data_IF_316821062654
#
_entry.id   IF_316821062654
#
_cell.length_a   1.000
_cell.length_b   1.000
_cell.length_c   1.000
_cell.angle_alpha   90.00
_cell.angle_beta   90.00
_cell.angle_gamma   90.00
#
_symmetry.space_group_name_H-M   'P 1'
#
loop_
_entity.id
_entity.type
_entity.pdbx_description
1 polymer ?
#
# COMPACT_ATOMS: atom_id res chain seq x y z
N UNK A 1 -20.02 12.07 12.09
CA UNK A 1 -19.56 11.02 12.19
C UNK A 1 -19.88 10.21 11.20
N UNK A 2 -18.56 9.67 9.93
CA UNK A 2 -19.16 9.17 9.04
C UNK A 2 -20.00 7.42 9.77
N UNK A 3 -18.70 6.72 10.21
CA UNK A 3 -19.26 5.83 10.71
C UNK A 3 -21.39 5.63 11.41
N UNK A 4 -21.35 6.83 11.60
CA UNK A 4 -22.92 6.42 12.27
C UNK A 4 -23.92 6.49 10.48
N UNK A 5 -23.62 7.32 9.58
CA UNK A 5 -24.04 7.14 8.04
C UNK A 5 -24.13 6.27 7.42
N UNK A 6 -22.89 5.29 7.61
CA UNK A 6 -22.64 4.01 7.61
C UNK A 6 -23.74 3.18 8.25
N UNK A 7 -23.78 2.84 9.41
CA UNK A 7 -24.64 2.44 10.13
C UNK A 7 -25.52 2.28 9.72
N UNK A 8 -26.09 3.53 8.93
CA UNK A 8 -27.56 3.69 9.23
C UNK A 8 -27.73 3.58 7.50
N UNK A 9 -26.90 3.49 6.62
CA UNK A 9 -27.36 2.87 5.59
C UNK A 9 -26.97 1.32 5.18
N UNK A 10 -26.10 0.71 5.87
CA UNK A 10 -25.94 -0.86 6.57
C UNK A 10 -27.74 -1.34 6.73
N UNK A 11 -28.07 -0.83 7.36
CA UNK A 11 -29.10 -0.84 8.25
C UNK A 11 -30.52 -1.19 7.09
N UNK A 12 -30.62 -0.32 5.91
CA UNK A 12 -31.23 0.46 4.95
C UNK A 12 -31.26 -0.79 4.26
N UNK A 13 -29.95 -1.43 3.74
CA UNK A 13 -29.46 -2.03 2.86
C UNK A 13 -29.75 -3.94 3.24
N UNK A 14 -29.90 -3.61 4.75
CA UNK A 14 -30.16 -5.83 4.82
C UNK A 14 -31.73 -5.53 5.00
N UNK A 15 -32.62 -4.43 4.53
CA UNK A 15 -34.55 -4.50 4.24
C UNK A 15 -34.36 -4.89 3.04
N UNK A 16 -33.21 -4.75 2.18
CA UNK A 16 -33.60 -5.33 0.32
C UNK A 16 -32.93 -7.26 0.94
N UNK A 17 -33.62 -8.03 0.46
CA UNK A 17 -33.83 -9.36 0.19
C UNK A 17 -32.51 -9.79 -0.35
N UNK A 18 -31.34 -9.25 -0.04
CA UNK A 18 -30.19 -9.41 -1.15
C UNK A 18 -28.88 -9.74 -0.21
N UNK A 19 -27.62 -10.06 -0.77
CA UNK A 19 -26.86 -10.69 0.03
C UNK A 19 -25.33 -9.16 0.15
N UNK A 20 -25.21 -8.90 0.77
CA UNK A 20 -24.53 -7.39 1.71
C UNK A 20 -22.96 -8.15 1.65
N UNK A 21 -22.17 -7.31 0.67
CA UNK A 21 -20.83 -7.26 0.66
C UNK A 21 -20.16 -6.23 1.19
N UNK A 22 -19.39 -6.03 2.34
CA UNK A 22 -18.55 -5.02 2.77
C UNK A 22 -17.24 -5.19 2.70
N UNK A 23 -16.90 -3.70 1.54
CA UNK A 23 -15.15 -3.59 0.98
C UNK A 23 -14.46 -3.02 1.74
N UNK A 24 -13.53 -3.07 2.66
CA UNK A 24 -12.95 -2.47 3.96
C UNK A 24 -11.90 -1.63 3.00
N UNK A 25 -11.60 -0.74 3.14
CA UNK A 25 -9.97 -0.07 2.48
C UNK A 25 -9.20 0.76 3.39
N UNK A 26 -10.00 1.28 4.65
CA UNK A 26 -9.38 1.54 5.69
C UNK A 26 -10.03 1.16 6.90
N UNK A 27 -9.40 1.18 7.85
CA UNK A 27 -10.32 1.01 9.16
C UNK A 27 -9.45 1.99 9.87
N UNK A 28 -10.74 3.10 9.80
CA UNK A 28 -9.94 4.36 10.70
C UNK A 28 -9.21 4.39 12.35
N UNK A 29 -10.43 3.17 13.11
CA UNK A 29 -9.80 3.14 14.19
C UNK A 29 -8.24 2.24 14.56
N UNK A 30 -7.72 1.78 13.55
CA UNK A 30 -6.81 1.26 13.35
C UNK A 30 -5.54 2.45 12.96
N UNK A 31 -6.09 3.36 12.47
CA UNK A 31 -4.83 4.03 11.65
C UNK A 31 -4.62 5.28 12.61
N UNK A 32 -5.52 5.43 13.54
CA UNK A 32 -5.16 6.61 14.80
C UNK A 32 -5.70 5.93 16.07
N UNK A 33 -4.65 6.15 16.91
CA UNK A 33 -5.25 5.82 18.43
C UNK A 33 -6.65 6.64 19.17
N UNK A 34 -6.51 7.83 18.49
CA UNK A 34 -7.40 8.78 18.78
C UNK A 34 -8.86 8.32 18.55
N UNK A 35 -8.86 7.44 17.20
CA UNK A 35 -10.27 6.88 16.88
C UNK A 35 -10.31 5.37 17.62
N UNK A 36 -9.57 4.87 18.00
CA UNK A 36 -9.31 3.75 18.88
C UNK A 36 -11.25 3.10 19.33
N UNK A 37 -11.72 4.08 19.51
CA UNK A 37 -13.04 4.00 20.61
C UNK A 37 -13.87 3.63 19.76
N UNK A 38 -14.13 4.21 18.06
CA UNK A 38 -14.53 3.64 17.68
C UNK A 38 -14.84 2.18 17.00
N UNK A 39 -14.11 1.23 17.25
CA UNK A 39 -13.56 0.04 17.10
C UNK A 39 -14.99 -0.76 17.62
N UNK A 40 -15.63 -0.52 18.00
CA UNK A 40 -16.89 -1.76 18.71
C UNK A 40 -17.70 -1.50 17.87
N UNK A 41 -18.26 0.27 17.51
CA UNK A 41 -19.21 0.43 16.06
C UNK A 41 -19.18 0.21 15.06
N UNK A 42 -17.48 0.35 14.40
CA UNK A 42 -16.86 -0.36 13.09
C UNK A 42 -17.10 -2.03 12.64
N UNK A 43 -17.41 -3.18 13.98
CA UNK A 43 -16.90 -4.25 14.26
C UNK A 43 -19.12 -4.85 13.91
N UNK A 44 -19.47 -3.69 14.75
CA UNK A 44 -20.87 -4.06 14.38
C UNK A 44 -21.45 -3.98 13.37
N UNK A 45 -21.19 -2.89 12.18
CA UNK A 45 -21.46 -2.56 10.85
C UNK A 45 -21.06 -3.50 9.77
N UNK A 46 -19.99 -4.28 10.55
CA UNK A 46 -19.08 -5.13 9.69
C UNK A 46 -19.65 -6.67 10.00
N UNK A 47 -19.68 -6.89 10.97
CA UNK A 47 -20.90 -8.10 10.98
C UNK A 47 -21.92 -8.36 10.61
N UNK A 48 -22.60 -7.15 10.24
CA UNK A 48 -24.17 -6.68 9.42
C UNK A 48 -23.86 -7.70 8.27
N UNK A 49 -22.60 -7.23 7.42
CA UNK A 49 -22.69 -8.37 6.31
C UNK A 49 -22.37 -9.99 5.92
N UNK A 50 -22.53 -10.24 4.70
CA UNK A 50 -22.19 -11.72 4.42
C UNK A 50 -21.29 -12.15 4.34
N UNK A 51 -20.38 -11.35 3.76
CA UNK A 51 -19.16 -11.12 3.09
C UNK A 51 -18.20 -10.03 3.57
N UNK A 52 -17.19 -9.68 4.07
CA UNK A 52 -16.02 -9.18 3.51
C UNK A 52 -15.16 -8.98 2.97
N UNK A 53 -14.49 -7.98 2.44
CA UNK A 53 -13.53 -7.66 1.33
C UNK A 53 -12.48 -7.31 2.73
N UNK A 54 -11.41 -7.69 2.61
CA UNK A 54 -10.07 -7.14 3.49
C UNK A 54 -8.96 -6.56 2.59
N UNK A 55 -8.29 -6.01 2.60
CA UNK A 55 -6.58 -5.31 2.48
C UNK A 55 -5.75 -6.65 2.12
N UNK A 56 -5.77 -7.34 3.24
CA UNK A 56 -4.79 -8.45 3.83
C UNK A 56 -5.09 -9.72 4.75
N UNK A 57 -4.91 -10.76 4.83
CA UNK A 57 -5.32 -11.81 5.65
C UNK A 57 -4.84 -10.90 7.23
N UNK A 58 -3.94 -10.58 7.34
CA UNK A 58 -3.65 -9.90 9.06
C UNK A 58 -4.48 -8.94 9.15
N UNK A 59 -4.88 -8.20 8.16
CA UNK A 59 -6.44 -7.34 8.30
C UNK A 59 -7.30 -8.06 8.65
N UNK A 60 -7.49 -9.19 8.03
CA UNK A 60 -8.98 -9.83 8.62
C UNK A 60 -8.95 -10.66 10.13
N UNK A 61 -7.30 -11.16 9.97
CA UNK A 61 -7.41 -12.02 11.31
C UNK A 61 -7.12 -10.55 12.64
N UNK A 62 -6.77 -9.25 12.39
CA UNK A 62 -6.76 -8.16 13.43
C UNK A 62 -8.52 -8.28 13.48
N UNK A 63 -9.24 -7.55 12.72
CA UNK A 63 -10.99 -7.24 13.12
C UNK A 63 -11.34 -9.15 13.38
N UNK A 64 -10.98 -9.92 13.30
CA UNK A 64 -11.48 -11.25 14.12
C UNK A 64 -11.16 -10.80 15.42
N UNK A 65 -9.54 -10.54 15.93
CA UNK A 65 -9.42 -10.30 17.78
C UNK A 65 -10.28 -9.17 18.03
N UNK A 66 -11.00 -8.00 17.06
CA UNK A 66 -11.33 -6.81 17.34
C UNK A 66 -12.98 -7.40 17.72
N UNK A 67 -13.71 -8.44 17.56
CA UNK A 67 -14.62 -8.94 17.26
C UNK A 67 -15.65 -9.28 16.01
N UNK A 68 -14.84 -9.34 15.24
CA UNK A 68 -15.37 -9.40 13.71
C UNK A 68 -15.88 -10.82 13.60
N UNK A 69 -17.18 -11.27 13.17
CA UNK A 69 -17.43 -12.70 13.52
C UNK A 69 -18.08 -13.30 11.78
N UNK A 70 -17.83 -12.85 10.69
CA UNK A 70 -18.23 -13.22 9.48
C UNK A 70 -17.03 -13.90 8.93
N UNK A 71 -17.26 -15.16 8.63
CA UNK A 71 -16.14 -15.92 8.41
C UNK A 71 -15.57 -16.40 6.61
N UNK A 72 -16.94 -15.47 5.96
CA UNK A 72 -16.36 -15.38 4.54
C UNK A 72 -15.83 -14.02 4.51
N UNK A 73 -14.51 -14.15 3.40
CA UNK A 73 -14.20 -13.06 3.18
C UNK A 73 -13.24 -13.23 1.94
N UNK A 74 -12.73 -12.15 1.61
CA UNK A 74 -11.82 -12.31 0.32
C UNK A 74 -10.77 -11.09 0.34
N UNK A 75 -9.56 -11.54 0.03
CA UNK A 75 -8.07 -10.38 0.16
C UNK A 75 -7.94 -9.52 -1.35
N UNK A 76 -8.09 -8.48 -1.18
CA UNK A 76 -7.55 -7.84 -2.04
C UNK A 76 -6.28 -7.81 -2.99
N UNK A 77 -5.25 -7.72 -2.23
CA UNK A 77 -4.03 -7.99 -2.22
C UNK A 77 -3.17 -7.07 -2.87
N UNK A 78 -3.73 -6.30 -3.88
CA UNK A 78 -2.91 -5.31 -4.74
C UNK A 78 -3.79 -4.05 -4.77
N UNK A 79 -4.21 -3.06 -4.70
CA UNK A 79 -4.61 -1.75 -5.45
C UNK A 79 -4.60 -1.54 -6.95
N UNK A 80 -5.50 -1.44 -7.59
CA UNK A 80 -4.89 -1.05 -9.12
C UNK A 80 -5.17 0.17 -9.15
N UNK A 81 -4.35 0.73 -10.13
CA UNK A 81 -4.01 1.82 -10.61
C UNK A 81 -4.15 2.26 -12.30
N UNK A 82 -5.26 1.94 -12.80
CA UNK A 82 -5.89 2.42 -13.71
C UNK A 82 -5.06 3.13 -14.64
N UNK A 83 -4.67 2.97 -16.10
CA UNK A 83 -4.47 4.16 -17.26
C UNK A 83 -3.93 3.50 -18.13
N UNK A 84 -3.56 4.45 -19.32
CA UNK A 84 -3.41 4.31 -20.54
C UNK A 84 -1.99 4.61 -21.52
N UNK A 85 -0.92 5.70 -20.00
CA UNK A 85 -0.49 5.85 -20.53
C UNK A 85 1.14 5.21 -20.96
N UNK A 86 1.69 5.98 -21.78
CA UNK A 86 2.66 4.96 -22.46
C UNK A 86 3.93 5.83 -21.53
N UNK A 87 4.62 4.63 -21.05
CA UNK A 87 5.64 4.60 -19.87
C UNK A 87 7.25 4.31 -20.48
N UNK A 88 7.92 4.96 -19.82
CA UNK A 88 9.19 4.52 -19.91
C UNK A 88 9.80 2.88 -19.33
N UNK A 89 11.04 2.28 -19.97
CA UNK A 89 11.20 1.15 -19.07
C UNK A 89 12.37 1.62 -17.42
N UNK A 90 12.51 1.86 -16.31
CA UNK A 90 12.72 2.07 -15.92
C UNK A 90 14.39 2.02 -16.18
N UNK A 91 15.49 2.86 -16.06
CA UNK A 91 16.82 2.74 -16.04
C UNK A 91 17.10 2.16 -14.98
N UNK A 92 18.55 1.52 -14.33
CA UNK A 92 19.25 1.49 -13.49
C UNK A 92 19.79 2.65 -12.66
N UNK A 93 19.17 3.37 -11.63
CA UNK A 93 19.82 3.91 -10.80
C UNK A 93 19.75 3.41 -9.07
N UNK A 94 21.38 4.02 -8.47
CA UNK A 94 21.26 4.09 -7.50
C UNK A 94 20.57 5.10 -6.40
N UNK A 95 19.16 4.97 -6.69
CA UNK A 95 18.42 6.12 -5.94
C UNK A 95 16.71 5.32 -5.24
N UNK A 96 16.37 6.03 -4.15
CA UNK A 96 15.02 5.65 -3.45
C UNK A 96 14.26 6.70 -3.87
N UNK A 97 13.14 6.48 -4.44
CA UNK A 97 11.75 7.81 -4.27
C UNK A 97 10.85 7.41 -3.45
N UNK A 98 10.37 8.29 -2.49
CA UNK A 98 9.59 8.35 -1.82
C UNK A 98 8.66 9.70 -2.34
N UNK A 99 7.40 9.25 -2.65
CA UNK A 99 5.70 10.15 -3.02
C UNK A 99 4.61 10.59 -1.53
N UNK A 100 5.30 11.47 -0.96
CA UNK A 100 4.00 11.56 -0.32
C UNK A 100 4.25 12.50 0.76
N UNK A 101 3.45 13.26 1.59
CA UNK A 101 3.76 14.35 3.06
C UNK A 101 5.01 14.19 4.00
N UNK A 102 6.32 14.34 3.98
CA UNK A 102 7.09 14.27 4.82
C UNK A 102 6.93 14.29 6.32
N UNK A 103 5.97 15.15 6.63
CA UNK A 103 5.50 15.63 8.25
C UNK A 103 4.70 14.16 8.34
N UNK A 104 4.25 13.41 7.91
CA UNK A 104 3.43 11.83 8.46
C UNK A 104 4.53 11.24 8.15
N UNK A 105 5.85 11.73 7.92
CA UNK A 105 7.20 10.71 7.94
C UNK A 105 8.36 11.20 8.04
N UNK A 106 8.62 10.95 9.38
CA UNK A 106 9.83 11.90 9.91
C UNK A 106 10.75 11.23 9.62
N UNK A 107 11.26 9.32 9.28
CA UNK A 107 12.16 9.22 8.57
C UNK A 107 13.00 9.97 7.08
N UNK A 108 12.02 10.34 6.41
CA UNK A 108 12.35 11.24 5.29
C UNK A 108 12.72 12.06 5.18
N UNK A 109 12.37 12.77 6.22
CA UNK A 109 13.28 14.08 6.18
C UNK A 109 14.90 14.23 7.22
N UNK A 110 14.72 13.17 8.28
CA UNK A 110 15.73 12.87 8.60
C UNK A 110 16.91 11.30 8.02
N UNK A 111 16.42 11.81 6.98
CA UNK A 111 17.79 11.08 5.69
C UNK A 111 18.98 11.05 6.14
N UNK A 112 19.85 9.80 6.08
CA UNK A 112 21.07 9.51 7.05
C UNK A 112 21.40 8.77 6.31
N UNK A 113 21.63 8.11 5.05
CA UNK A 113 21.89 7.12 4.09
C UNK A 113 22.33 7.68 2.71
N UNK A 114 23.47 6.93 2.65
CA UNK A 114 24.45 7.36 1.23
C UNK A 114 23.38 6.94 -0.09
N UNK A 115 22.56 6.34 -0.71
CA UNK A 115 21.16 6.14 -0.86
C UNK A 115 20.98 7.56 -1.34
N UNK A 116 20.75 8.67 -2.10
CA UNK A 116 19.89 9.49 -2.36
C UNK A 116 18.69 9.25 -2.86
N UNK A 117 17.64 10.12 -1.68
CA UNK A 117 16.48 10.07 -1.73
C UNK A 117 15.36 11.09 -2.59
N UNK A 118 15.26 10.99 -3.06
CA UNK A 118 14.23 11.75 -4.23
C UNK A 118 12.58 11.76 -4.00
N UNK A 119 12.06 12.85 -3.11
CA UNK A 119 11.04 13.27 -2.62
C UNK A 119 9.75 13.66 -3.41
N UNK A 120 8.63 13.21 -3.89
CA UNK A 120 7.64 13.68 -4.34
C UNK A 120 6.49 14.37 -3.24
N UNK A 121 7.15 15.57 -2.98
CA UNK A 121 5.94 16.87 -2.37
C UNK A 121 6.40 17.69 -2.56
N UNK A 122 5.03 18.72 -2.12
CA UNK A 122 5.38 20.08 -1.69
C UNK A 122 5.52 20.23 -0.63
N UNK A 123 7.09 21.66 -0.64
CA UNK A 123 7.73 21.52 0.36
C UNK A 123 6.69 22.38 1.19
N UNK A 124 6.94 21.70 2.54
CA UNK A 124 6.55 22.41 3.86
C UNK A 124 7.56 23.78 4.53
N UNK A 125 6.48 24.82 4.82
CA UNK A 125 7.61 26.17 5.23
C UNK A 125 7.84 25.57 6.65
N UNK A 126 9.24 25.95 6.72
CA UNK A 126 9.95 25.65 8.50
C UNK A 126 10.85 24.49 8.00
N UNK A 127 10.43 23.29 7.37
CA UNK A 127 11.52 22.22 7.36
C UNK A 127 12.73 22.17 6.50
N UNK A 128 13.59 21.44 7.26
CA UNK A 128 15.00 21.52 6.72
C UNK A 128 14.78 20.46 5.57
N UNK A 129 14.96 20.38 4.31
CA UNK A 129 15.35 19.44 3.33
C UNK A 129 16.76 19.01 3.02
N UNK A 130 17.62 19.63 3.46
CA UNK A 130 19.21 19.63 3.11
C UNK A 130 19.45 18.41 3.17
N UNK A 131 19.20 17.28 3.45
CA UNK A 131 19.02 15.75 3.41
C UNK A 131 18.46 15.42 2.44
N UNK A 132 17.90 15.60 1.42
CA UNK A 132 16.85 14.64 0.20
C UNK A 132 16.51 15.60 -0.89
N UNK A 133 16.23 14.75 -1.70
CA UNK A 133 15.84 15.69 -2.97
C UNK A 133 14.61 16.13 -3.33
N UNK A 134 14.30 17.41 -3.01
CA UNK A 134 12.77 17.55 -3.61
C UNK A 134 12.47 18.01 -4.66
N UNK A 135 11.26 16.97 -5.34
CA UNK A 135 11.21 16.93 -6.86
C UNK A 135 10.07 17.71 -7.13
N UNK A 136 9.30 18.14 -6.44
CA UNK A 136 7.80 18.96 -6.01
C UNK A 136 6.67 17.89 -6.09
N UNK A 137 5.24 18.68 -5.91
CA UNK A 137 4.41 18.11 -6.55
C UNK A 137 4.21 17.68 -7.80
N UNK A 138 3.39 16.63 -8.16
CA UNK A 138 3.25 16.02 -9.60
C UNK A 138 1.43 15.53 -9.79
N UNK A 139 1.04 15.84 -10.93
CA UNK A 139 -0.13 15.15 -10.65
C UNK A 139 0.04 13.84 -11.06
N UNK A 140 -1.27 12.87 -10.62
CA UNK A 140 -1.19 11.88 -11.00
C UNK A 140 -0.38 10.90 -12.53
N UNK A 141 -0.58 11.50 -13.14
CA UNK A 141 -0.12 11.11 -14.92
C UNK A 141 1.20 11.61 -14.54
N UNK A 142 1.58 12.71 -14.33
CA UNK A 142 3.53 13.34 -14.43
C UNK A 142 4.10 12.45 -13.10
N UNK A 143 3.29 12.13 -12.01
CA UNK A 143 4.36 11.22 -10.97
C UNK A 143 4.52 9.97 -11.72
N UNK A 144 3.24 9.23 -12.47
CA UNK A 144 3.72 7.75 -13.36
C UNK A 144 5.16 7.86 -13.88
N UNK A 145 5.14 8.70 -14.63
CA UNK A 145 6.14 9.21 -16.09
C UNK A 145 7.30 9.48 -15.43
N UNK A 146 7.54 10.42 -14.24
CA UNK A 146 8.77 10.17 -13.38
C UNK A 146 8.92 8.99 -13.01
N UNK A 147 7.99 8.48 -12.18
CA UNK A 147 8.76 7.33 -11.51
C UNK A 147 8.96 6.42 -12.88
N UNK A 148 8.86 6.19 -13.81
CA UNK A 148 8.96 5.20 -14.65
C UNK A 148 10.47 5.25 -15.54
N UNK A 149 10.91 6.43 -15.03
CA UNK A 149 12.63 6.61 -15.53
C UNK A 149 13.22 5.85 -15.15
N UNK A 150 13.58 5.56 -13.43
CA UNK A 150 14.26 4.20 -13.03
C UNK A 150 14.73 4.75 -11.59
N UNK A 151 15.10 4.32 -10.36
CA UNK A 151 15.18 4.24 -9.25
C UNK A 151 14.20 2.88 -8.58
N UNK A 152 14.32 3.08 -7.66
CA UNK A 152 13.45 2.09 -6.63
C UNK A 152 12.34 3.08 -5.90
N UNK A 153 11.32 2.50 -6.18
CA UNK A 153 10.22 3.19 -5.03
C UNK A 153 10.22 2.56 -3.35
N UNK A 154 10.39 3.67 -2.73
CA UNK A 154 10.62 3.35 -1.33
C UNK A 154 8.97 3.38 -0.38
N UNK A 155 8.65 2.43 -0.51
CA UNK A 155 7.33 2.02 0.45
C UNK A 155 7.89 1.49 2.45
N UNK A 156 7.63 2.87 3.10
CA UNK A 156 7.99 2.74 4.09
C UNK A 156 7.02 2.93 5.48
N UNK A 157 6.72 2.55 6.68
CA UNK A 157 5.54 3.13 7.36
C UNK A 157 6.34 4.16 8.67
N UNK A 158 5.28 4.59 9.35
CA UNK A 158 6.01 5.52 10.42
C UNK A 158 7.23 4.98 11.53
N UNK A 159 7.38 3.49 11.38
CA UNK A 159 8.12 3.25 12.49
C UNK A 159 9.02 2.46 12.01
N UNK A 160 10.27 2.82 12.78
CA UNK A 160 11.37 2.55 12.29
C UNK A 160 11.83 0.92 13.45
N UNK A 161 10.87 0.95 14.18
CA UNK A 161 10.73 -0.44 15.34
C UNK A 161 9.80 -1.67 14.56
N UNK A 162 10.04 -2.28 14.06
CA UNK A 162 9.50 -3.56 13.59
C UNK A 162 8.25 -3.69 14.32
N UNK A 163 8.76 -4.01 16.08
CA UNK A 163 7.68 -4.33 17.37
C UNK A 163 6.70 -3.47 17.23
N UNK A 164 6.17 -2.27 16.51
CA UNK A 164 5.37 -0.72 16.94
C UNK A 164 4.27 -1.72 16.05
N UNK A 165 3.15 -2.29 16.62
CA UNK A 165 1.71 -2.67 16.53
C UNK A 165 1.44 -1.66 16.08
N UNK A 166 1.41 -0.70 16.21
CA UNK A 166 0.74 0.63 15.46
C UNK A 166 1.34 0.92 14.62
N UNK A 167 2.01 0.20 13.63
CA UNK A 167 1.89 0.25 12.46
C UNK A 167 1.16 -0.57 11.07
N UNK A 168 0.45 0.84 11.14
CA UNK A 168 -0.77 0.28 10.01
C UNK A 168 -0.38 -0.88 8.56
N UNK A 169 0.79 -0.06 8.58
CA UNK A 169 1.49 -1.16 7.13
C UNK A 169 1.60 -2.68 7.44
N UNK A 170 1.66 -3.23 8.79
CA UNK A 170 1.34 -5.03 8.81
C UNK A 170 0.39 -5.75 8.01
N UNK A 171 -1.24 -4.13 8.42
CA UNK A 171 -2.44 -4.83 7.87
C UNK A 171 -2.55 -4.58 6.94
N UNK A 172 -2.52 -3.28 6.23
CA UNK A 172 -3.17 -2.41 5.05
C UNK A 172 -2.38 -2.14 4.07
N UNK A 173 -2.86 -2.28 2.83
CA UNK A 173 -2.17 -2.31 1.71
C UNK A 173 -1.33 -0.52 1.59
N UNK A 174 -0.37 0.10 1.23
CA UNK A 174 -0.46 0.62 0.68
C UNK A 174 -0.37 1.21 -0.17
N UNK A 175 -1.44 2.01 -1.22
CA UNK A 175 -1.45 3.06 -2.44
C UNK A 175 0.15 3.42 -2.92
N UNK A 176 1.22 3.31 -2.48
CA UNK A 176 2.25 3.92 -2.91
C UNK A 176 2.85 2.86 -3.68
N UNK A 177 2.39 1.83 -3.21
CA UNK A 177 3.05 0.64 -3.68
C UNK A 177 2.60 0.16 -4.85
N UNK A 178 1.21 0.12 -4.99
CA UNK A 178 0.55 0.11 -6.06
C UNK A 178 1.07 1.10 -7.18
N UNK A 179 0.82 2.35 -6.92
CA UNK A 179 1.70 3.43 -7.63
C UNK A 179 3.20 2.99 -8.71
N UNK A 180 3.87 2.94 -7.77
CA UNK A 180 5.67 2.50 -8.41
C UNK A 180 4.84 1.39 -8.55
N UNK A 181 4.56 0.11 -8.60
CA UNK A 181 4.53 -1.14 -9.71
C UNK A 181 3.71 -0.70 -11.07
N UNK A 182 2.41 -0.01 -10.53
CA UNK A 182 2.09 0.66 -11.97
C UNK A 182 2.61 1.46 -13.25
N UNK A 183 3.88 1.87 -12.17
CA UNK A 183 5.09 2.85 -13.06
C UNK A 183 5.56 1.52 -13.68
N UNK A 184 6.39 0.10 -13.27
CA UNK A 184 7.30 -0.77 -13.47
C UNK A 184 8.29 -0.60 -12.40
N UNK A 185 7.94 0.06 -11.92
CA UNK A 185 9.75 0.54 -10.85
C UNK A 185 9.41 -0.33 -9.83
N UNK A 186 10.91 -0.86 -9.81
CA UNK A 186 11.15 -1.48 -8.88
C UNK A 186 11.01 -1.15 -7.24
N UNK A 187 10.02 -2.07 -6.32
CA UNK A 187 10.25 -1.67 -5.08
C UNK A 187 11.24 -1.77 -4.06
N UNK A 188 11.46 -1.21 -2.79
CA UNK A 188 12.02 -1.36 -1.39
C UNK A 188 11.11 -1.52 -0.46
N UNK A 189 10.68 -2.91 0.16
CA UNK A 189 9.41 -2.36 1.21
C UNK A 189 10.02 -3.07 2.67
N UNK A 190 9.28 -2.93 3.37
CA UNK A 190 10.25 -3.20 4.92
C UNK A 190 9.30 -4.86 5.22
N UNK A 191 9.77 -5.84 6.20
CA UNK A 191 9.54 -6.99 5.89
C UNK A 191 8.07 -7.46 6.53
N UNK A 192 7.90 -6.38 7.60
CA UNK A 192 6.19 -6.36 7.98
C UNK A 192 5.68 -5.62 7.27
N UNK A 193 5.22 -5.15 5.95
CA UNK A 193 4.91 -4.87 5.32
C UNK A 193 3.66 -6.24 4.55
N UNK A 194 2.51 -5.76 4.72
CA UNK A 194 1.55 -7.08 4.54
C UNK A 194 1.62 -7.65 3.40
N UNK A 195 2.29 -7.26 2.21
CA UNK A 195 2.44 -7.77 1.11
C UNK A 195 4.09 -8.00 0.64
N UNK A 196 5.38 -8.13 1.68
CA UNK A 196 6.33 -8.16 1.76
C UNK A 196 6.83 -9.67 0.88
N UNK A 197 5.98 -10.69 1.60
CA UNK A 197 5.86 -11.91 0.74
C UNK A 197 5.96 -12.07 -0.93
N UNK A 198 4.92 -11.28 -1.22
CA UNK A 198 4.24 -11.15 -2.45
C UNK A 198 5.58 -10.39 -2.99
N UNK A 199 6.01 -9.38 -3.14
CA UNK A 199 7.57 -8.62 -3.80
C UNK A 199 8.59 -9.66 -3.53
N UNK A 200 8.79 -10.16 -2.37
CA UNK A 200 9.46 -11.67 -2.53
C UNK A 200 9.40 -12.69 -3.55
N UNK A 201 8.33 -13.47 -3.51
CA UNK A 201 7.94 -14.67 -4.53
C UNK A 201 7.90 -13.90 -5.84
N UNK A 202 7.40 -12.78 -6.25
CA UNK A 202 7.26 -12.32 -7.45
C UNK A 202 9.05 -11.69 -8.08
N UNK A 203 10.19 -11.33 -7.10
CA UNK A 203 11.56 -10.70 -7.31
C UNK A 203 11.37 -9.47 -7.78
N UNK A 204 9.94 -8.88 -7.88
CA UNK A 204 9.88 -7.36 -8.17
C UNK A 204 10.39 -6.06 -7.44
N UNK A 205 11.34 -6.69 -6.67
CA UNK A 205 12.42 -5.44 -5.38
C UNK A 205 12.66 -6.40 -4.22
N UNK A 206 13.14 -5.02 -3.53
CA UNK A 206 13.72 -6.01 -2.41
C UNK A 206 12.83 -5.67 -0.80
N UNK A 207 13.25 -6.42 -0.12
CA UNK A 207 12.42 -6.35 1.54
C UNK A 207 12.91 -6.72 2.42
N UNK A 208 13.58 -5.31 3.07
CA UNK A 208 14.36 -4.90 4.10
C UNK A 208 13.96 -5.05 5.95
N UNK A 209 14.58 -5.87 6.46
CA UNK A 209 14.57 -5.33 7.98
C UNK A 209 14.38 -4.40 8.76
N UNK A 210 15.24 -3.05 8.26
CA UNK A 210 15.53 -1.80 8.30
C UNK A 210 15.77 -0.81 7.14
N UNK A 211 15.63 0.20 7.32
CA UNK A 211 16.03 1.32 6.50
C UNK A 211 17.45 1.55 5.84
N UNK A 212 18.41 0.88 6.87
CA UNK A 212 19.68 0.88 6.98
C UNK A 212 20.07 -0.52 5.64
N UNK A 213 19.59 -1.55 6.15
CA UNK A 213 19.33 -2.71 5.28
C UNK A 213 18.89 -2.36 4.21
N UNK A 214 17.69 -1.63 3.65
CA UNK A 214 17.37 -0.71 2.16
C UNK A 214 18.27 -0.36 1.48
N UNK A 215 19.10 0.63 2.19
CA UNK A 215 19.85 1.25 1.89
C UNK A 215 21.22 0.56 1.11
N UNK A 216 21.91 -0.15 2.44
CA UNK A 216 22.97 -1.46 1.69
C UNK A 216 22.31 -2.07 0.22
N UNK A 217 21.32 -2.92 0.29
CA UNK A 217 20.71 -3.48 -0.48
C UNK A 217 20.49 -2.73 -2.07
N UNK A 218 20.14 -1.20 -1.85
CA UNK A 218 20.28 -0.91 -2.77
C UNK A 218 21.54 -0.59 -3.50
N UNK A 219 22.34 0.16 -2.93
CA UNK A 219 23.94 0.33 -3.34
C UNK A 219 24.72 -0.93 -3.83
N UNK A 220 24.76 -2.55 -3.04
CA UNK A 220 24.88 -3.57 -3.67
C UNK A 220 24.28 -3.79 -4.60
N UNK A 221 23.19 -3.81 -5.39
CA UNK A 221 22.81 -3.45 -6.52
C UNK A 221 23.30 -3.74 -7.77
N UNK A 222 23.42 -4.87 -8.50
CA UNK A 222 24.08 -4.50 -10.54
C UNK A 222 22.80 -4.33 -11.02
N UNK A 223 23.30 -3.70 -12.09
CA UNK A 223 22.81 -3.10 -13.16
C UNK A 223 21.21 -4.72 -13.76
N UNK A 224 22.27 -5.91 -13.78
CA UNK A 224 21.99 -6.89 -14.02
C UNK A 224 20.66 -7.63 -13.39
N UNK A 225 20.70 -7.18 -12.01
CA UNK A 225 19.64 -7.94 -10.78
C UNK A 225 18.59 -6.56 -11.24
N UNK A 226 19.34 -5.38 -11.27
CA UNK A 226 18.02 -4.23 -11.47
C UNK A 226 17.06 -4.86 -13.05
N UNK A 227 17.68 -4.91 -13.65
CA UNK A 227 17.12 -5.22 -15.25
C UNK A 227 16.14 -6.36 -15.01
N UNK A 228 16.67 -7.61 -14.08
CA UNK A 228 15.96 -8.69 -14.04
C UNK A 228 14.17 -8.15 -12.87
N UNK A 229 14.75 -7.20 -12.20
CA UNK A 229 13.17 -6.96 -11.48
C UNK A 229 12.49 -6.26 -12.40
N UNK A 230 13.19 -5.35 -13.08
CA UNK A 230 12.22 -4.49 -14.23
C UNK A 230 11.24 -5.56 -14.53
N UNK A 231 12.04 -6.50 -15.35
CA UNK A 231 11.67 -7.24 -16.12
C UNK A 231 10.37 -8.33 -15.33
N UNK A 232 10.36 -8.50 -14.39
CA UNK A 232 9.36 -9.11 -13.69
C UNK A 232 8.37 -8.30 -13.36
N UNK A 233 8.66 -6.85 -12.91
CA UNK A 233 7.85 -5.39 -12.28
C UNK A 233 6.49 -5.63 -13.51
N UNK A 234 7.28 -5.80 -14.73
CA UNK A 234 6.57 -5.19 -16.21
C UNK A 234 5.22 -6.21 -15.83
N UNK A 235 5.75 -7.15 -15.65
CA UNK A 235 4.24 -8.14 -16.01
C UNK A 235 3.32 -7.72 -14.76
N UNK A 236 3.46 -7.46 -13.43
CA UNK A 236 2.93 -7.03 -12.64
C UNK A 236 2.06 -5.47 -12.50
N UNK A 237 3.33 -4.64 -12.98
CA UNK A 237 2.39 -3.07 -13.87
C UNK A 237 1.50 -3.34 -14.85
N UNK A 238 1.52 -4.56 -15.76
CA UNK A 238 0.32 -4.77 -16.72
C UNK A 238 -1.13 -4.95 -15.82
N UNK A 239 -0.69 -6.08 -15.30
CA UNK A 239 -2.18 -6.59 -14.32
C UNK A 239 -2.61 -5.15 -13.37
N UNK A 240 -1.90 -4.72 -12.39
CA UNK A 240 -2.59 -3.40 -11.51
C UNK A 240 -2.69 -2.12 -12.66
N UNK A 241 -2.53 -1.83 -13.86
CA UNK A 241 -2.75 -1.01 -14.54
C UNK A 241 -3.92 -1.31 -15.13
N UNK A 242 -4.44 -2.80 -15.45
CA UNK A 242 -6.11 -3.15 -15.89
C UNK A 242 -6.44 -3.41 -14.94
N UNK A 243 -6.28 -3.43 -14.10
CA UNK A 243 -7.18 -3.55 -13.00
C UNK A 243 -7.93 -4.95 -12.83
N UNK A 244 -6.73 -5.82 -12.67
CA UNK A 244 -6.91 -7.80 -12.63
C UNK A 244 -6.96 -7.39 -11.04
N UNK A 245 -6.74 -7.11 -9.79
CA UNK A 245 -7.08 -7.10 -8.86
C UNK A 245 -8.29 -7.44 -8.55
N UNK A 246 -8.81 -5.82 -8.63
CA UNK A 246 -10.41 -5.57 -9.03
C UNK A 246 -11.20 -6.46 -9.40
N UNK A 247 -11.14 -6.69 -10.58
CA UNK A 247 -11.64 -7.80 -11.50
C UNK A 247 -12.37 -9.25 -11.03
N UNK A 248 -10.05 -9.82 -10.27
CA UNK A 248 -10.55 -11.18 -9.94
C UNK A 248 -11.07 -10.96 -8.37
N UNK A 249 -11.02 -9.98 -7.66
CA UNK A 249 -11.95 -9.51 -6.18
C UNK A 249 -13.67 -9.87 -6.55
N UNK A 250 -13.99 -9.18 -7.84
CA UNK A 250 -15.58 -9.07 -7.75
C UNK A 250 -15.34 -10.91 -8.22
N UNK A 251 -14.91 -11.68 -8.65
CA UNK A 251 -14.90 -12.93 -9.12
C UNK A 251 -15.35 -13.57 -7.58
N UNK A 252 -14.06 -13.61 -7.49
CA UNK A 252 -13.73 -14.39 -5.90
C UNK A 252 -15.00 -14.26 -5.06
N UNK A 253 -15.26 -12.80 -4.56
CA UNK A 253 -16.67 -12.59 -4.17
C UNK A 253 -17.87 -13.62 -4.05
N UNK A 254 -18.16 -13.95 -5.85
CA UNK A 254 -19.29 -14.10 -6.45
C UNK A 254 -18.96 -15.80 -5.89
N UNK A 255 -18.14 -16.55 -5.74
CA UNK A 255 -17.61 -17.37 -5.78
C UNK A 255 -17.89 -17.96 -4.45
N UNK A 256 -17.10 -16.96 -3.29
CA UNK A 256 -17.81 -17.54 -2.08
C UNK A 256 -18.86 -17.74 -1.48
N UNK A 257 -19.41 -15.98 -1.88
CA UNK A 257 -20.73 -15.91 -1.26
C UNK A 257 -21.63 -17.26 -2.47
N UNK A 258 -21.69 -18.11 -3.33
CA UNK A 258 -21.95 -18.95 -3.46
C UNK A 258 -21.98 -20.10 -2.72
N UNK A 259 -20.98 -20.38 -2.25
CA UNK A 259 -20.75 -21.54 -1.27
C UNK A 259 -21.61 -21.38 -0.17
#
# INVERSE_FOLDING_TARGET
NGIEWDNRLVDKLKLLQTKLVMFIHDVPPLMFESNYYLMPAYIEMYNKSDLVVVPSEQMYHRLVSEGLTVKKYVVQKLWDLTHSLDLYTPQFEKKLIFSGNPSRFPHIIDWKYDTPLHVYTEPVEGVDYSKVHIEGWRTKQELLLELSKGGFGLVWGNSENPEDERDYYKENISYKLSTYLSAGLPVVVPDYLSNADYIREKGIGFVASSLEEANRLVQDCTEETYAQMVQKAHYTSYLVRNGYFTKKLFVDTIMVLGE
#
